data_IF_132427566630
#
_entry.id   IF_132427566630
#
_cell.length_a   1.000
_cell.length_b   1.000
_cell.length_c   1.000
_cell.angle_alpha   90.00
_cell.angle_beta   90.00
_cell.angle_gamma   90.00
#
_symmetry.space_group_name_H-M   'P 1'
#
loop_
_entity.id
_entity.type
_entity.pdbx_description
1 polymer ?
#
# COMPACT_ATOMS: atom_id res chain seq x y z
N UNK A 1 57.13 -11.61 -43.23
CA UNK A 1 57.14 -10.92 -42.29
C UNK A 1 56.03 -9.87 -42.06
N UNK A 2 54.73 -10.31 -41.81
CA UNK A 2 54.11 -9.37 -42.20
C UNK A 2 53.47 -8.38 -41.55
N UNK A 3 52.87 -7.42 -42.07
CA UNK A 3 52.47 -6.18 -41.44
C UNK A 3 51.29 -5.93 -40.61
N UNK A 4 51.49 -4.77 -39.56
CA UNK A 4 51.00 -4.11 -38.87
C UNK A 4 49.54 -3.70 -39.00
N UNK A 5 48.40 -4.50 -38.23
CA UNK A 5 47.01 -3.12 -38.44
C UNK A 5 46.42 -3.38 -36.99
N UNK A 6 46.14 -1.77 -37.15
CA UNK A 6 45.99 -0.50 -35.90
C UNK A 6 44.41 -1.21 -35.74
N UNK A 7 44.03 -1.67 -34.20
CA UNK A 7 43.00 -1.55 -33.43
C UNK A 7 42.59 -0.29 -32.69
N UNK A 8 40.96 0.51 -33.51
CA UNK A 8 40.37 1.57 -33.08
C UNK A 8 39.24 0.81 -32.33
N UNK A 9 39.76 1.11 -30.35
CA UNK A 9 38.61 0.69 -30.20
C UNK A 9 37.68 2.37 -29.64
N UNK A 10 36.31 2.15 -29.81
CA UNK A 10 35.21 2.96 -30.07
C UNK A 10 34.84 2.92 -28.39
N UNK A 11 34.82 4.06 -27.59
CA UNK A 11 34.50 4.14 -26.21
C UNK A 11 33.21 3.52 -26.17
N UNK A 12 32.55 2.54 -25.24
CA UNK A 12 31.65 2.31 -24.86
C UNK A 12 30.96 3.20 -24.01
N UNK A 13 29.44 3.76 -24.95
CA UNK A 13 28.95 4.92 -23.55
C UNK A 13 28.28 4.20 -22.54
N UNK A 14 29.08 4.65 -21.46
CA UNK A 14 28.39 4.54 -20.54
C UNK A 14 26.81 5.26 -19.88
N UNK A 15 25.91 4.20 -19.95
CA UNK A 15 24.74 4.75 -19.73
C UNK A 15 24.92 5.17 -18.10
N UNK A 16 25.05 6.58 -17.57
CA UNK A 16 24.85 7.10 -16.40
C UNK A 16 23.84 6.62 -15.60
N UNK A 17 23.58 6.38 -14.25
CA UNK A 17 22.34 5.56 -13.97
C UNK A 17 21.25 7.07 -13.82
N UNK A 18 20.06 7.01 -14.08
CA UNK A 18 19.45 8.38 -13.91
C UNK A 18 19.10 8.57 -12.20
N UNK A 19 19.45 9.66 -11.97
CA UNK A 19 19.36 10.05 -10.39
C UNK A 19 18.07 9.85 -10.17
N UNK A 20 17.10 8.99 -9.61
CA UNK A 20 15.97 8.96 -9.32
C UNK A 20 16.74 9.19 -7.54
N UNK A 21 15.51 10.65 -7.18
CA UNK A 21 15.81 11.85 -6.26
C UNK A 21 15.71 10.50 -5.23
N UNK A 22 16.28 9.92 -4.19
CA UNK A 22 16.25 9.29 -3.05
C UNK A 22 15.09 9.64 -2.19
N UNK A 23 13.67 10.26 -1.93
CA UNK A 23 13.48 10.59 -1.43
C UNK A 23 13.33 10.25 0.15
N UNK A 24 14.26 11.00 0.71
CA UNK A 24 13.90 11.04 2.70
C UNK A 24 12.70 11.23 3.02
N UNK A 25 11.98 10.03 3.31
CA UNK A 25 11.34 9.71 4.31
C UNK A 25 11.05 10.01 5.99
N UNK A 26 10.27 10.58 6.62
CA UNK A 26 10.19 11.49 7.74
C UNK A 26 11.17 11.03 8.94
N UNK A 27 12.09 11.57 9.77
CA UNK A 27 12.15 10.73 10.96
C UNK A 27 12.01 10.00 11.69
N UNK A 28 12.99 9.20 11.92
CA UNK A 28 12.81 8.18 12.83
C UNK A 28 12.02 8.65 14.33
N UNK A 29 11.12 7.87 14.84
CA UNK A 29 10.30 8.57 16.51
C UNK A 29 10.52 7.40 17.50
N UNK A 30 11.38 8.05 18.58
CA UNK A 30 11.87 7.24 19.66
C UNK A 30 10.45 6.81 20.34
N UNK A 31 9.35 7.85 20.48
CA UNK A 31 8.44 8.01 21.60
C UNK A 31 7.20 6.88 20.85
N UNK A 32 6.74 6.15 21.16
CA UNK A 32 5.19 5.58 20.93
C UNK A 32 4.31 6.63 21.88
N UNK A 33 3.32 6.69 20.88
CA UNK A 33 1.69 7.76 21.35
C UNK A 33 1.62 6.27 22.69
N UNK A 34 0.69 7.01 23.60
CA UNK A 34 -0.39 5.95 24.76
C UNK A 34 -1.63 6.52 23.79
N UNK A 35 -2.51 5.73 24.25
CA UNK A 35 -4.11 5.59 23.56
C UNK A 35 -4.40 6.71 24.12
N UNK A 36 -4.30 6.77 25.67
CA UNK A 36 -5.02 8.47 26.00
C UNK A 36 -4.15 9.67 25.16
N UNK A 37 -3.00 9.61 25.02
CA UNK A 37 -2.38 9.97 23.52
C UNK A 37 -3.07 10.59 22.51
N UNK A 38 -3.56 9.33 22.14
CA UNK A 38 -4.11 9.38 20.44
C UNK A 38 -5.53 9.88 20.80
N UNK A 39 -6.48 9.61 21.85
CA UNK A 39 -7.37 9.69 22.18
C UNK A 39 -7.94 11.30 22.26
N UNK A 40 -6.63 11.69 22.93
CA UNK A 40 -7.00 13.87 23.48
C UNK A 40 -6.63 14.27 22.31
N UNK A 41 -5.65 13.83 21.33
CA UNK A 41 -5.10 14.33 20.03
C UNK A 41 -6.79 14.06 18.84
N UNK A 42 -7.66 13.13 18.88
CA UNK A 42 -8.31 12.58 17.38
C UNK A 42 -9.51 14.14 17.27
N UNK A 43 -10.34 14.62 18.01
CA UNK A 43 -11.14 15.98 18.33
C UNK A 43 -10.18 16.96 17.07
N UNK A 44 -9.02 17.11 17.19
CA UNK A 44 -8.42 17.57 16.85
C UNK A 44 -8.16 18.31 15.14
N UNK A 45 -7.69 16.40 14.88
CA UNK A 45 -7.49 16.10 14.07
C UNK A 45 -8.30 16.62 12.64
N UNK A 46 -7.51 16.42 11.30
CA UNK A 46 -8.39 16.87 10.08
C UNK A 46 -9.10 15.45 9.93
N UNK A 47 -10.53 15.78 9.53
CA UNK A 47 -11.80 14.34 9.33
C UNK A 47 -11.20 13.11 8.84
N UNK A 48 -10.08 13.26 7.38
CA UNK A 48 -9.20 12.01 6.93
C UNK A 48 -9.25 10.98 8.11
N UNK A 49 -7.58 12.25 9.03
CA UNK A 49 -7.19 11.46 9.70
C UNK A 49 -8.31 10.44 11.53
N UNK A 50 -9.01 11.55 11.76
CA UNK A 50 -10.14 11.09 12.38
C UNK A 50 -10.67 9.94 12.19
N UNK A 51 -10.91 9.68 10.86
CA UNK A 51 -11.30 8.53 10.45
C UNK A 51 -10.47 7.17 10.33
N UNK A 52 -9.38 7.50 10.11
CA UNK A 52 -8.15 6.46 10.53
C UNK A 52 -7.96 6.04 11.89
N UNK A 53 -8.01 7.02 13.14
CA UNK A 53 -8.19 6.47 14.22
C UNK A 53 -9.49 5.91 14.52
N UNK A 54 -10.69 5.66 13.74
CA UNK A 54 -11.42 4.97 14.39
C UNK A 54 -11.39 3.06 14.62
N UNK A 55 -11.93 2.87 15.58
CA UNK A 55 -11.38 1.07 16.31
C UNK A 55 -11.15 0.24 14.93
N UNK A 56 -11.77 0.37 13.68
CA UNK A 56 -11.90 -0.80 12.62
C UNK A 56 -10.04 -0.15 11.84
N UNK A 57 -9.57 0.81 12.25
CA UNK A 57 -8.33 0.37 11.80
C UNK A 57 -7.52 0.52 12.62
N UNK A 58 -7.65 0.91 13.86
CA UNK A 58 -6.71 1.07 14.89
C UNK A 58 -6.58 -0.81 15.87
N UNK A 59 -7.81 -1.20 16.10
CA UNK A 59 -7.96 -2.75 16.47
C UNK A 59 -6.12 -3.16 16.04
N UNK A 60 -6.26 -4.00 16.83
CA UNK A 60 -4.71 -5.00 16.75
C UNK A 60 -5.01 -6.05 16.32
N UNK A 61 -4.95 -6.46 15.18
CA UNK A 61 -5.62 -7.94 14.79
C UNK A 61 -4.80 -8.93 14.97
N UNK A 62 -4.74 -10.00 15.63
CA UNK A 62 -3.59 -11.06 15.29
C UNK A 62 -3.85 -11.95 14.17
N UNK A 63 -3.00 -12.20 12.96
CA UNK A 63 -3.16 -12.82 12.16
C UNK A 63 -2.94 -14.51 12.20
N UNK A 64 -1.61 -14.03 12.78
CA UNK A 64 -0.95 -15.91 12.98
C UNK A 64 -0.40 -16.13 14.82
N UNK A 65 0.04 -16.65 14.96
CA UNK A 65 0.89 -17.05 16.35
C UNK A 65 1.85 -16.04 16.51
N UNK A 66 2.58 -15.52 15.79
CA UNK A 66 3.75 -14.53 15.97
C UNK A 66 3.30 -13.59 15.10
N UNK A 67 2.35 -13.47 14.53
CA UNK A 67 1.98 -12.06 13.47
C UNK A 67 0.72 -11.42 14.07
N UNK A 68 1.01 -9.84 13.63
CA UNK A 68 -0.16 -8.71 13.99
C UNK A 68 -0.20 -7.70 12.90
N UNK A 69 -1.61 -7.73 12.62
CA UNK A 69 -1.57 -6.39 11.91
C UNK A 69 -2.21 -5.17 11.81
N UNK A 70 -2.07 -3.94 11.93
CA UNK A 70 -2.87 -3.02 12.23
C UNK A 70 -2.52 -1.55 11.50
N UNK A 71 -3.52 -0.51 11.55
CA UNK A 71 -3.51 0.49 11.10
C UNK A 71 -2.30 1.54 12.29
N UNK A 72 -1.81 2.32 11.49
CA UNK A 72 -0.53 3.45 12.48
C UNK A 72 -1.59 3.90 13.90
N UNK A 73 -2.70 4.24 14.13
CA UNK A 73 -3.68 4.80 15.35
C UNK A 73 -3.40 3.52 16.16
N UNK A 74 -3.00 1.84 15.92
CA UNK A 74 -3.07 1.26 16.52
C UNK A 74 -1.11 0.50 17.19
N UNK A 75 -0.38 1.56 16.79
CA UNK A 75 0.86 1.63 17.27
C UNK A 75 1.00 2.32 18.18
N UNK A 76 0.80 1.46 19.37
CA UNK A 76 0.83 2.64 20.85
C UNK A 76 1.60 1.70 21.56
N UNK A 77 2.05 2.72 22.58
CA UNK A 77 2.74 2.01 23.95
C UNK A 77 2.36 1.03 24.59
N UNK A 78 0.80 0.48 24.67
CA UNK A 78 0.17 -0.28 25.15
C UNK A 78 0.17 -1.56 24.25
N UNK A 79 -0.51 -1.25 23.23
CA UNK A 79 -0.32 -2.63 22.11
C UNK A 79 0.90 -3.06 21.79
N UNK A 80 2.02 -2.65 21.94
CA UNK A 80 3.74 -2.98 21.87
C UNK A 80 3.75 -3.72 22.97
N UNK A 81 3.65 -3.21 24.36
CA UNK A 81 3.98 -3.88 25.42
C UNK A 81 3.14 -5.23 25.75
N UNK A 82 1.48 -5.12 25.59
CA UNK A 82 0.66 -5.61 25.85
C UNK A 82 1.06 -7.38 24.73
N UNK A 83 1.42 -6.87 23.63
CA UNK A 83 1.27 -8.31 22.57
C UNK A 83 2.54 -8.57 22.34
N UNK A 84 4.01 -7.68 23.10
CA UNK A 84 5.25 -8.55 23.42
C UNK A 84 5.71 -8.22 22.14
N UNK A 85 5.46 -7.26 21.57
CA UNK A 85 5.89 -7.07 20.04
C UNK A 85 7.89 -7.23 20.06
N UNK A 86 8.48 -7.70 19.33
CA UNK A 86 9.90 -7.32 19.51
C UNK A 86 10.66 -6.95 17.37
N UNK A 87 9.26 -6.67 16.93
CA UNK A 87 10.20 -6.64 15.14
C UNK A 87 8.35 -5.81 14.99
N UNK A 88 8.85 -4.70 14.34
CA UNK A 88 8.12 -3.93 13.53
C UNK A 88 8.21 -3.45 12.03
N UNK A 89 7.35 -4.24 11.56
CA UNK A 89 7.11 -3.85 9.92
C UNK A 89 6.23 -2.46 9.50
N UNK A 90 7.00 -1.48 9.36
CA UNK A 90 6.41 0.04 8.62
C UNK A 90 6.49 -0.34 6.72
N UNK A 91 5.27 -0.34 6.62
CA UNK A 91 5.25 -0.50 4.89
C UNK A 91 4.51 0.54 4.75
N UNK A 92 4.98 2.15 4.85
CA UNK A 92 4.94 3.47 4.32
C UNK A 92 5.98 3.81 4.09
N UNK A 93 5.77 5.00 3.50
CA UNK A 93 6.79 5.91 2.78
C UNK A 93 6.21 7.53 3.63
N UNK A 94 5.60 7.51 4.11
CA UNK A 94 4.74 9.02 4.79
C UNK A 94 4.64 8.73 6.54
N UNK A 95 4.73 7.45 6.94
CA UNK A 95 4.53 7.31 8.46
C UNK A 95 6.65 7.66 9.15
N UNK A 96 6.43 7.75 10.29
CA UNK A 96 7.94 8.10 11.15
C UNK A 96 8.01 6.32 10.74
N UNK A 97 9.15 6.20 10.88
CA UNK A 97 9.77 4.73 11.44
C UNK A 97 9.90 4.57 12.77
N UNK A 98 9.23 3.53 14.13
CA UNK A 98 9.36 3.80 15.38
C UNK A 98 10.53 2.83 15.49
N UNK A 99 11.38 3.22 16.09
CA UNK A 99 12.67 2.79 16.76
C UNK A 99 13.00 2.77 18.73
N UNK A 100 12.38 1.75 18.98
CA UNK A 100 12.49 1.15 20.32
C UNK A 100 13.25 0.55 20.68
N UNK A 101 14.16 0.88 21.79
CA UNK A 101 15.21 -0.17 22.37
C UNK A 101 15.09 -1.35 22.39
N UNK A 102 15.81 -2.53 22.27
CA UNK A 102 15.18 -4.27 22.52
C UNK A 102 14.34 -4.27 21.21
N UNK A 103 13.67 -3.39 20.24
CA UNK A 103 12.21 -3.84 19.11
C UNK A 103 13.19 -3.22 17.61
N UNK A 104 13.03 -4.78 16.37
CA UNK A 104 13.78 -4.74 15.45
C UNK A 104 12.65 -3.69 14.80
N UNK A 105 13.33 -2.96 13.80
CA UNK A 105 12.20 -2.06 12.81
C UNK A 105 12.85 -1.85 11.91
N UNK A 106 12.12 -2.55 10.79
CA UNK A 106 12.03 -2.19 9.36
C UNK A 106 11.30 -1.11 8.86
N UNK A 107 11.36 -0.50 7.50
CA UNK A 107 10.63 -0.05 6.43
C UNK A 107 10.96 -0.05 5.13
N UNK A 108 9.61 -0.34 4.64
CA UNK A 108 9.32 -0.90 3.12
C UNK A 108 8.51 0.50 2.77
N UNK A 109 9.42 1.21 1.83
CA UNK A 109 8.83 2.45 1.77
C UNK A 109 7.85 2.36 0.54
N UNK A 110 6.39 2.18 0.29
CA UNK A 110 5.62 1.91 -0.50
C UNK A 110 4.53 3.23 -0.46
N UNK A 111 3.94 3.79 -1.63
CA UNK A 111 2.92 4.21 -1.47
C UNK A 111 1.81 3.35 -1.58
N UNK A 112 0.20 3.81 -1.71
CA UNK A 112 -0.73 2.69 -1.64
C UNK A 112 -0.94 3.73 -2.68
N UNK A 113 -0.30 3.11 -3.70
CA UNK A 113 -0.90 3.01 -5.09
C UNK A 113 -0.86 2.13 -6.54
N UNK A 114 -2.07 1.66 -6.92
CA UNK A 114 -2.00 0.46 -7.85
C UNK A 114 0.10 0.54 -8.73
N UNK A 115 0.41 1.74 -8.99
CA UNK A 115 1.04 1.91 -9.72
C UNK A 115 2.52 1.45 -8.97
N UNK A 116 2.82 1.56 -7.97
CA UNK A 116 3.61 1.34 -6.75
C UNK A 116 4.22 -0.84 -6.70
N UNK A 117 5.66 -0.44 -6.78
CA UNK A 117 5.81 -2.09 -6.93
C UNK A 117 6.32 -2.36 -5.44
N UNK A 118 5.35 -2.73 -4.77
CA UNK A 118 6.06 -3.52 -3.35
C UNK A 118 6.17 -4.81 -3.34
N UNK A 119 6.37 -5.79 -4.86
CA UNK A 119 6.14 -7.34 -4.59
C UNK A 119 7.97 -7.45 -4.84
N UNK A 120 8.37 -6.01 -5.33
CA UNK A 120 10.09 -6.15 -5.61
C UNK A 120 10.34 -6.14 -3.23
N UNK A 121 9.65 -5.53 -2.92
CA UNK A 121 10.22 -5.94 -1.23
C UNK A 121 9.59 -6.77 -0.42
N UNK A 122 8.39 -7.55 -1.11
CA UNK A 122 8.02 -8.78 -0.27
C UNK A 122 8.86 -9.44 0.61
N UNK A 123 9.97 -10.37 -0.12
CA UNK A 123 11.25 -11.32 0.63
C UNK A 123 11.22 -10.46 1.62
N UNK A 124 11.87 -9.12 1.55
CA UNK A 124 12.94 -8.32 2.48
C UNK A 124 12.16 -8.69 3.76
N UNK A 125 10.71 -8.05 3.41
CA UNK A 125 9.37 -7.72 5.12
C UNK A 125 9.33 -9.34 5.25
N UNK A 126 8.69 -10.50 4.61
CA UNK A 126 8.38 -11.27 4.80
C UNK A 126 9.42 -12.15 5.72
N UNK A 127 10.66 -12.30 5.16
CA UNK A 127 11.40 -13.56 5.61
C UNK A 127 12.08 -12.57 6.90
N UNK A 128 11.79 -11.57 7.50
CA UNK A 128 11.92 -11.04 8.45
C UNK A 128 11.11 -11.30 9.70
N UNK A 129 9.90 -11.58 8.99
CA UNK A 129 8.60 -11.72 10.02
C UNK A 129 9.21 -13.33 10.18
N UNK A 130 9.52 -14.02 9.28
CA UNK A 130 9.59 -15.69 9.39
C UNK A 130 10.61 -15.79 10.58
N UNK A 131 12.09 -14.55 9.92
CA UNK A 131 12.83 -15.11 10.90
C UNK A 131 12.43 -14.72 12.46
N UNK A 132 11.92 -13.83 12.67
CA UNK A 132 11.36 -13.32 14.04
C UNK A 132 10.46 -14.57 14.46
N UNK A 133 9.73 -15.51 14.37
CA UNK A 133 8.17 -16.36 14.21
C UNK A 133 9.05 -17.13 14.69
N UNK A 134 10.81 -17.73 13.79
CA UNK A 134 11.22 -18.99 14.55
C UNK A 134 11.74 -18.92 15.86
N UNK A 135 12.05 -17.56 15.96
CA UNK A 135 12.59 -17.63 17.40
C UNK A 135 11.53 -17.34 18.84
N UNK A 136 10.09 -17.12 17.79
CA UNK A 136 9.06 -17.42 18.63
C UNK A 136 8.34 -15.74 19.20
N UNK A 137 8.90 -15.02 18.92
CA UNK A 137 9.01 -13.89 18.91
C UNK A 137 8.07 -13.19 18.08
N UNK A 138 7.65 -11.95 18.36
CA UNK A 138 6.39 -11.37 17.85
C UNK A 138 6.52 -10.23 17.14
N UNK A 139 6.04 -10.32 15.67
CA UNK A 139 6.11 -9.33 14.85
C UNK A 139 4.74 -8.59 13.90
N UNK A 140 4.31 -7.18 14.15
CA UNK A 140 3.69 -6.33 13.74
C UNK A 140 3.38 -5.82 12.65
N UNK A 141 2.98 -5.84 11.74
CA UNK A 141 2.95 -5.04 10.31
C UNK A 141 1.67 -3.86 10.00
N UNK A 142 2.29 -2.71 9.89
CA UNK A 142 1.41 -1.89 9.92
C UNK A 142 1.51 -0.38 8.39
N UNK A 143 0.56 -0.37 8.26
CA UNK A 143 0.70 1.13 7.31
C UNK A 143 -0.04 2.09 7.68
N UNK A 144 -1.11 2.93 6.94
CA UNK A 144 -1.91 4.10 7.43
C UNK A 144 -2.87 3.45 7.97
N UNK A 145 -3.69 2.65 7.20
CA UNK A 145 -5.13 2.14 8.00
C UNK A 145 -5.19 0.81 8.09
N UNK A 146 -4.13 0.20 7.89
CA UNK A 146 -3.69 -1.31 7.81
C UNK A 146 -5.04 -1.97 7.18
N UNK A 147 -4.83 -1.53 5.92
CA UNK A 147 -6.41 -1.97 5.19
C UNK A 147 -5.33 -2.58 4.07
N UNK A 148 -4.57 -2.12 3.47
CA UNK A 148 -3.63 -2.09 1.89
C UNK A 148 -2.58 -2.53 1.88
N UNK A 149 -1.23 -1.96 2.13
CA UNK A 149 0.08 -2.10 1.91
C UNK A 149 0.10 -2.83 3.23
N UNK A 150 0.01 -2.76 4.34
CA UNK A 150 0.41 -3.50 4.96
C UNK A 150 -0.38 -4.99 5.03
N UNK A 151 -1.53 -5.21 4.97
CA UNK A 151 -2.33 -6.58 4.29
C UNK A 151 -1.72 -7.11 3.00
N UNK A 152 -1.03 -6.99 1.84
CA UNK A 152 -0.83 -7.22 0.62
C UNK A 152 0.56 -8.12 1.67
N UNK A 153 1.52 -6.87 2.19
CA UNK A 153 2.39 -8.09 2.99
C UNK A 153 2.29 -9.13 3.83
N UNK A 154 1.45 -9.30 4.37
CA UNK A 154 1.31 -10.00 5.23
C UNK A 154 0.43 -11.30 4.91
N UNK A 155 -0.29 -10.92 3.32
CA UNK A 155 -0.72 -12.01 2.41
C UNK A 155 0.45 -12.78 1.89
N UNK A 156 1.26 -11.79 1.07
CA UNK A 156 2.60 -12.78 0.97
C UNK A 156 3.37 -13.25 1.65
N UNK A 157 3.62 -13.13 3.43
CA UNK A 157 4.03 -13.83 3.98
C UNK A 157 3.78 -15.03 4.36
N UNK A 158 1.92 -15.13 4.28
CA UNK A 158 1.14 -16.40 4.48
C UNK A 158 1.32 -16.81 2.86
N UNK A 159 1.69 -16.99 1.91
CA UNK A 159 2.25 -17.30 0.92
C UNK A 159 3.13 -17.81 0.77
N UNK A 160 4.41 -17.18 0.83
CA UNK A 160 5.40 -17.49 0.87
C UNK A 160 5.98 -18.81 2.17
N UNK A 161 5.59 -18.55 3.85
CA UNK A 161 6.50 -19.14 4.64
C UNK A 161 5.01 -19.93 5.26
N UNK A 162 3.59 -19.65 4.62
CA UNK A 162 2.68 -20.29 5.47
C UNK A 162 2.18 -21.68 4.24
N UNK A 163 2.80 -21.70 3.17
CA UNK A 163 2.65 -22.20 1.72
C UNK A 163 0.71 -22.52 1.56
N UNK A 164 -0.13 -21.22 1.96
CA UNK A 164 -1.13 -20.58 1.71
C UNK A 164 -1.19 -20.37 -0.07
N UNK A 165 -2.71 -20.68 -0.36
CA UNK A 165 -2.63 -20.06 -1.69
C UNK A 165 -2.95 -18.38 -1.73
N UNK A 166 -3.01 -17.59 -2.56
CA UNK A 166 -3.55 -16.36 -2.61
C UNK A 166 -5.11 -16.13 -1.92
N UNK A 167 -5.53 -17.18 -2.80
CA UNK A 167 -7.28 -17.24 -1.81
C UNK A 167 -6.94 -17.29 -0.78
N UNK A 168 -6.61 -18.33 -0.37
CA UNK A 168 -6.97 -18.83 1.43
C UNK A 168 -6.54 -17.29 2.27
N UNK A 169 -4.88 -17.25 1.83
CA UNK A 169 -3.83 -16.27 2.56
C UNK A 169 -5.21 -14.98 2.67
N UNK A 170 -5.82 -14.83 1.61
CA UNK A 170 -6.34 -13.17 1.60
C UNK A 170 -7.62 -13.87 2.83
N UNK A 171 -8.46 -14.94 2.77
CA UNK A 171 -9.64 -14.83 3.08
C UNK A 171 -9.21 -15.26 4.69
N UNK A 172 -8.07 -16.03 4.84
CA UNK A 172 -7.54 -16.01 6.41
C UNK A 172 -7.15 -14.69 6.92
N UNK A 173 -6.54 -13.68 6.22
CA UNK A 173 -6.92 -12.10 7.19
C UNK A 173 -7.68 -12.16 7.09
N UNK A 174 -8.08 -11.75 6.33
CA UNK A 174 -9.81 -11.29 6.14
C UNK A 174 -11.10 -11.37 7.33
N UNK A 175 -10.77 -12.52 7.61
CA UNK A 175 -11.70 -13.25 8.66
C UNK A 175 -11.15 -12.51 10.48
N UNK A 176 -9.67 -12.26 10.19
CA UNK A 176 -9.20 -11.51 11.38
C UNK A 176 -9.28 -10.25 11.19
N UNK A 177 -9.34 -9.49 10.23
CA UNK A 177 -9.20 -8.22 9.80
C UNK A 177 -10.07 -7.58 8.96
N UNK A 178 -11.33 -7.63 8.93
CA UNK A 178 -12.87 -7.51 7.64
C UNK A 178 -12.28 -6.47 7.10
N UNK A 179 -11.85 -5.63 7.14
CA UNK A 179 -11.19 -4.08 6.55
C UNK A 179 -10.06 -4.23 5.59
N UNK A 180 -9.45 -5.18 5.30
CA UNK A 180 -8.49 -5.36 4.49
C UNK A 180 -8.92 -5.26 3.29
N UNK A 181 -8.19 -4.28 2.01
CA UNK A 181 -8.56 -4.45 1.04
C UNK A 181 -7.15 -4.00 0.36
N UNK A 182 -6.34 -5.31 -0.15
CA UNK A 182 -5.03 -4.82 -0.95
C UNK A 182 -5.51 -3.98 -2.44
N UNK A 183 -5.05 -2.93 -3.00
CA UNK A 183 -5.43 -2.36 -4.45
C UNK A 183 -5.28 -3.30 -5.01
N UNK A 184 -5.39 -3.11 -6.39
CA UNK A 184 -5.52 -3.89 -7.63
C UNK A 184 -4.49 -4.36 -8.07
N UNK A 185 -3.73 -2.98 -8.16
CA UNK A 185 -2.08 -3.54 -8.57
C UNK A 185 -1.15 -4.00 -7.31
N UNK A 186 -1.47 -4.18 -6.24
CA UNK A 186 -1.11 -5.24 -5.19
C UNK A 186 -1.78 -6.16 -5.53
N UNK A 187 -2.74 -6.57 -5.72
CA UNK A 187 -3.65 -7.91 -5.97
C UNK A 187 -2.60 -8.72 -7.13
N UNK A 188 -2.66 -7.54 -7.92
CA UNK A 188 -2.09 -8.66 -9.21
C UNK A 188 -0.61 -9.34 -9.10
N UNK A 189 0.39 -8.03 -8.21
CA UNK A 189 1.83 -8.31 -7.79
C UNK A 189 1.75 -9.48 -6.84
N UNK A 190 0.95 -9.67 -5.81
CA UNK A 190 0.26 -10.79 -4.71
C UNK A 190 0.40 -12.67 -5.93
N UNK A 191 -0.52 -11.91 -6.90
CA UNK A 191 -0.62 -13.32 -8.13
C UNK A 191 0.14 -13.70 -8.48
N UNK A 192 1.32 -13.07 -8.99
CA UNK A 192 2.85 -12.97 -9.23
C UNK A 192 3.61 -14.07 -8.25
N UNK A 193 3.53 -12.91 -7.13
CA UNK A 193 3.93 -13.99 -5.91
C UNK A 193 3.77 -15.30 -5.93
N UNK A 194 2.58 -15.29 -5.75
CA UNK A 194 2.36 -16.47 -5.60
C UNK A 194 2.69 -17.51 -6.69
N UNK A 195 2.53 -17.52 -7.81
CA UNK A 195 3.01 -18.04 -9.32
C UNK A 195 4.14 -18.65 -8.68
N UNK A 196 5.15 -17.35 -8.08
CA UNK A 196 6.77 -17.52 -7.54
C UNK A 196 6.65 -18.44 -6.95
N UNK A 197 6.20 -19.18 -5.58
CA UNK A 197 6.40 -19.69 -4.54
C UNK A 197 5.16 -20.94 -4.92
N UNK A 198 4.18 -20.78 -4.96
CA UNK A 198 3.44 -21.78 -5.26
C UNK A 198 3.12 -22.57 -7.01
N UNK A 199 3.80 -22.06 -7.75
CA UNK A 199 4.12 -22.81 -8.91
C UNK A 199 2.62 -22.52 -9.99
N UNK A 200 1.76 -21.53 -9.49
CA UNK A 200 0.55 -21.74 -9.97
C UNK A 200 -0.50 -20.15 -9.27
N UNK A 201 -1.41 -19.37 -9.89
CA UNK A 201 -2.27 -18.56 -9.46
C UNK A 201 -3.81 -19.23 -9.39
N UNK A 202 -4.13 -19.07 -7.81
CA UNK A 202 -5.44 -19.31 -7.51
C UNK A 202 -6.51 -18.39 -7.62
N UNK A 203 -5.98 -17.22 -7.93
CA UNK A 203 -6.43 -15.89 -7.84
C UNK A 203 -6.71 -15.28 -9.41
N UNK A 204 -7.34 -15.13 -10.74
CA UNK A 204 -7.42 -14.27 -11.59
C UNK A 204 -8.39 -12.87 -11.25
N UNK A 205 -7.24 -11.45 -11.87
CA UNK A 205 -8.38 -10.57 -12.44
C UNK A 205 -9.31 -10.49 -12.96
N UNK A 206 -10.48 -10.27 -12.74
CA UNK A 206 -11.47 -10.40 -13.64
C UNK A 206 -12.09 -8.55 -13.81
N UNK A 207 -12.82 -8.13 -15.17
CA UNK A 207 -13.24 -6.78 -14.69
C UNK A 207 -15.24 -7.10 -15.19
N UNK A 208 -15.61 -6.53 -14.27
CA UNK A 208 -16.92 -6.47 -13.89
C UNK A 208 -17.61 -4.81 -14.29
N UNK A 209 -19.31 -4.87 -14.85
CA UNK A 209 -19.88 -3.37 -14.67
C UNK A 209 -21.03 -4.23 -13.41
N UNK A 210 -21.08 -2.44 -12.75
CA UNK A 210 -21.85 -2.65 -11.44
C UNK A 210 -21.99 -0.98 -11.08
N UNK A 211 -23.29 -1.34 -10.46
CA UNK A 211 -23.64 0.57 -10.49
C UNK A 211 -23.23 1.43 -11.84
N UNK A 212 -23.54 1.19 -12.80
CA UNK A 212 -22.91 1.67 -13.82
C UNK A 212 -21.86 1.93 -13.98
N UNK A 213 -20.79 1.16 -13.94
CA UNK A 213 -19.23 1.40 -14.08
C UNK A 213 -18.83 0.60 -13.84
N UNK A 214 -17.34 0.32 -15.09
CA UNK A 214 -16.38 -0.76 -14.79
C UNK A 214 -15.18 -0.78 -13.94
N UNK A 215 -15.14 -2.40 -13.26
CA UNK A 215 -13.80 -2.33 -12.34
C UNK A 215 -13.40 -3.01 -12.62
N UNK A 216 -12.48 -3.71 -12.04
CA UNK A 216 -11.40 -4.80 -12.13
C UNK A 216 -11.74 -5.23 -10.77
N UNK A 217 -11.51 -6.31 -10.54
CA UNK A 217 -11.66 -7.28 -9.39
C UNK A 217 -10.93 -8.44 -8.91
N UNK A 218 -10.51 -9.23 -8.09
CA UNK A 218 -10.27 -10.81 -8.00
C UNK A 218 -11.66 -11.61 -8.65
N UNK A 219 -11.33 -12.54 -9.07
CA UNK A 219 -12.33 -13.34 -9.18
C UNK A 219 -13.54 -13.56 -8.26
N UNK A 220 -12.75 -13.94 -7.54
CA UNK A 220 -14.03 -14.59 -6.22
C UNK A 220 -14.25 -13.54 -5.48
N UNK A 221 -14.36 -12.30 -5.69
CA UNK A 221 -14.99 -11.30 -4.64
C UNK A 221 -16.33 -11.06 -5.29
N UNK A 222 -16.70 -11.28 -7.01
CA UNK A 222 -17.99 -11.11 -7.28
C UNK A 222 -18.95 -12.08 -6.28
N UNK A 223 -18.78 -13.47 -5.89
CA UNK A 223 -19.23 -14.33 -5.20
C UNK A 223 -19.35 -14.04 -3.72
N UNK A 224 -17.75 -14.16 -3.10
CA UNK A 224 -17.84 -14.06 -1.92
C UNK A 224 -17.93 -12.79 -1.08
N UNK A 225 -17.59 -12.01 -1.53
CA UNK A 225 -17.50 -10.11 -1.31
C UNK A 225 -18.55 -9.23 -1.95
N UNK A 226 -19.28 -9.03 -1.75
CA UNK A 226 -20.29 -8.82 -2.94
C UNK A 226 -20.47 -7.19 -2.51
N UNK A 227 -20.17 -7.21 -1.25
CA UNK A 227 -20.49 -5.27 -0.61
C UNK A 227 -19.03 -5.02 -0.76
N UNK A 228 -17.85 -5.72 -0.75
CA UNK A 228 -16.65 -5.13 -1.07
C UNK A 228 -16.95 -4.81 -3.03
N UNK A 229 -17.24 -5.73 -3.82
CA UNK A 229 -17.81 -5.08 -5.14
C UNK A 229 -18.52 -3.86 -5.20
N UNK A 230 -19.45 -4.00 -4.24
CA UNK A 230 -19.93 -2.72 -4.79
C UNK A 230 -20.02 -1.79 -3.69
N UNK A 231 -19.27 -1.59 -3.05
CA UNK A 231 -17.98 -0.08 -2.34
C UNK A 231 -16.92 0.19 -3.18
N UNK A 232 -16.57 -0.72 -4.29
CA UNK A 232 -15.38 -0.63 -5.15
C UNK A 232 -16.22 0.56 -6.16
N UNK A 233 -17.48 -0.43 -6.64
CA UNK A 233 -18.19 0.36 -7.63
C UNK A 233 -18.37 1.96 -7.65
N UNK A 234 -19.00 2.04 -6.17
CA UNK A 234 -19.59 3.15 -6.03
C UNK A 234 -18.15 3.91 -5.68
N UNK A 235 -17.02 4.02 -5.31
CA UNK A 235 -16.12 4.67 -5.00
C UNK A 235 -15.79 5.03 -6.57
N UNK A 236 -15.38 4.47 -7.57
CA UNK A 236 -15.29 4.28 -8.83
C UNK A 236 -15.77 5.94 -9.45
N UNK A 237 -17.38 5.33 -9.20
CA UNK A 237 -18.43 6.38 -9.78
C UNK A 237 -18.25 7.41 -9.69
N UNK A 238 -18.42 7.60 -8.12
CA UNK A 238 -18.18 9.05 -7.51
C UNK A 238 -16.90 9.65 -7.83
N UNK A 239 -15.71 8.90 -8.22
CA UNK A 239 -14.29 9.34 -9.05
C UNK A 239 -14.75 10.33 -9.93
N UNK A 240 -15.38 9.54 -11.02
CA UNK A 240 -15.41 9.71 -12.28
C UNK A 240 -16.37 10.94 -12.25
N UNK A 241 -17.88 11.26 -11.10
CA UNK A 241 -18.18 12.32 -11.21
C UNK A 241 -17.86 13.43 -11.21
N UNK A 242 -16.50 13.56 -9.68
CA UNK A 242 -15.67 14.49 -9.80
C UNK A 242 -15.15 15.40 -10.65
N UNK A 243 -14.18 14.15 -11.17
CA UNK A 243 -13.85 14.47 -12.55
C UNK A 243 -14.00 15.07 -13.89
N UNK A 244 -15.48 14.61 -13.82
CA UNK A 244 -16.25 15.37 -14.71
C UNK A 244 -16.42 16.87 -14.38
N UNK A 245 -17.01 16.69 -12.75
CA UNK A 245 -17.31 18.37 -12.64
C UNK A 245 -15.92 19.40 -12.73
N UNK A 246 -14.58 18.83 -12.59
CA UNK A 246 -13.55 19.61 -12.57
C UNK A 246 -13.33 19.94 -14.03
N UNK A 247 -13.74 18.84 -14.84
CA UNK A 247 -13.46 18.97 -16.75
C UNK A 247 -14.37 20.44 -17.14
N UNK A 248 -15.58 20.38 -16.69
CA UNK A 248 -17.26 21.23 -16.65
C UNK A 248 -16.85 22.42 -16.23
N UNK A 249 -15.75 22.70 -14.93
CA UNK A 249 -15.44 24.10 -14.56
C UNK A 249 -14.42 24.66 -15.69
N UNK A 250 -13.26 24.01 -15.85
CA UNK A 250 -12.04 24.32 -16.37
C UNK A 250 -12.75 24.63 -17.87
N UNK A 251 -13.98 23.88 -18.70
CA UNK A 251 -14.05 24.50 -19.89
C UNK A 251 -14.99 25.67 -19.88
N UNK A 252 -15.70 25.77 -19.12
CA UNK A 252 -16.69 27.10 -18.80
C UNK A 252 -15.50 28.58 -18.50
N UNK A 253 -14.33 28.03 -17.74
CA UNK A 253 -13.32 29.38 -17.38
C UNK A 253 -12.75 29.78 -18.54
N UNK A 254 -12.16 28.38 -19.57
CA UNK A 254 -11.71 28.21 -20.82
C UNK A 254 -12.30 29.62 -22.03
N UNK A 255 -13.51 29.13 -22.45
CA UNK A 255 -14.66 29.90 -22.72
C UNK A 255 -15.11 31.13 -22.75
N UNK A 256 -14.78 31.41 -21.74
CA UNK A 256 -14.61 33.08 -20.35
C UNK A 256 -13.91 33.82 -20.66
N UNK A 257 -12.35 33.57 -21.34
CA UNK A 257 -11.27 33.63 -21.54
C UNK A 257 -11.29 33.94 -23.28
N UNK A 258 -11.74 33.23 -23.86
CA UNK A 258 -11.73 33.22 -25.47
C UNK A 258 -13.21 34.56 -25.95
N UNK A 259 -13.82 34.69 -25.54
CA UNK A 259 -14.86 35.32 -25.46
C UNK A 259 -14.39 36.88 -24.74
N UNK A 260 -13.45 37.29 -24.48
CA UNK A 260 -12.55 38.48 -23.97
C UNK A 260 -11.30 39.09 -24.46
N UNK A 261 -10.92 38.12 -25.48
CA UNK A 261 -10.14 38.72 -26.51
C UNK A 261 -10.46 38.93 -27.71
N UNK A 262 -11.81 38.40 -28.23
CA UNK A 262 -12.34 39.00 -29.70
C UNK A 262 -12.89 40.23 -29.69
N UNK A 263 -13.13 41.06 -28.52
CA UNK A 263 -13.70 42.75 -28.68
C UNK A 263 -12.60 43.88 -28.62
N UNK A 264 -11.28 43.55 -28.88
CA UNK A 264 -10.02 44.34 -28.96
C UNK A 264 -9.66 44.38 -30.49
N UNK A 265 -10.06 44.04 -31.17
CA UNK A 265 -9.05 43.82 -31.94
C UNK A 265 -10.14 45.30 -33.61
N UNK A 266 -11.19 45.53 -33.44
CA UNK A 266 -11.72 46.51 -34.63
C UNK A 266 -11.68 48.08 -33.39
N UNK A 267 -10.50 48.80 -33.27
CA UNK A 267 -10.64 50.35 -33.24
C UNK A 267 -9.08 50.88 -33.95
N UNK A 268 -9.17 50.56 -34.74
CA UNK A 268 -8.04 51.53 -35.98
C UNK A 268 -8.59 52.72 -36.11
#
# INVERSE_FOLDING_TARGET
>A
MHTSYSEQTQPQSALQPSSSKVRKGPPDVLSLPSEKTLQTLKPNMPRDYQIIMAPIFTDFSQIDENLYLTGIGGMTRENIKNHRITCIVNTTYEAPNLRQPGIDSIRISVDDTPTDDIGQHFDIGVDKIAEHAKRGERSVVHCVAGVSRSAALVIAYLIKHKRMTLHDAFNHVRERRQVIRPNNGFFKQLIEYEKKHLGKASVKMITVEKEGVTIEIPDFFESEHPRTVQIEALKTKFKMQQQQGQKEQQSHTEDKKTNTQSDDELNL
#
